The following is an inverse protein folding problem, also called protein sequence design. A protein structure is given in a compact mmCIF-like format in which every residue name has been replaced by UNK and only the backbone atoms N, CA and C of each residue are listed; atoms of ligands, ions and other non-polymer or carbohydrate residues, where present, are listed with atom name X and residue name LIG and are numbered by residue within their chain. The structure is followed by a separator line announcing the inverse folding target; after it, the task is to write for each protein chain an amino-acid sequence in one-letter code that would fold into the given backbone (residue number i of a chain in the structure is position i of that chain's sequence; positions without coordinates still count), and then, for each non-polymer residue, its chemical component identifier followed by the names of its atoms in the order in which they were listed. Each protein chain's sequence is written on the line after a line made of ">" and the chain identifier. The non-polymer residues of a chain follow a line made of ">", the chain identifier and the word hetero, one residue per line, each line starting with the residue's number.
data_IF_043367981880
#
_entry.id   IF_043367981880
#
_cell.length_a   1.000
_cell.length_b   1.000
_cell.length_c   1.000
_cell.angle_alpha   90.00
_cell.angle_beta   90.00
_cell.angle_gamma   90.00
#
_symmetry.space_group_name_H-M   'P 1'
#
loop_
_entity.id
_entity.type
_entity.pdbx_description
1 polymer ?
#
# COMPACT_ATOMS: atom_id res chain seq x y z
N UNK A 1 1.51 -22.12 21.93
CA UNK A 1 0.28 -23.37 21.17
C UNK A 1 0.75 -22.51 19.61
N UNK A 2 1.66 -23.23 19.02
CA UNK A 2 2.57 -22.88 17.61
C UNK A 2 1.53 -22.54 16.62
N UNK A 3 1.02 -21.27 15.93
CA UNK A 3 0.10 -21.18 14.77
C UNK A 3 1.56 -21.95 13.68
N UNK A 4 1.44 -23.13 13.32
CA UNK A 4 1.99 -23.88 12.19
C UNK A 4 0.78 -24.07 11.70
N UNK A 5 0.36 -23.45 10.09
CA UNK A 5 -0.29 -24.32 9.10
C UNK A 5 -0.95 -22.92 8.21
N UNK A 6 -0.64 -21.36 8.62
CA UNK A 6 -1.60 -20.82 7.59
C UNK A 6 -0.20 -20.56 6.83
N UNK A 7 -0.74 -20.58 4.97
CA UNK A 7 0.17 -20.05 3.84
C UNK A 7 -0.48 -18.69 4.12
N UNK A 8 1.14 -18.09 3.82
CA UNK A 8 1.15 -16.52 3.20
C UNK A 8 -0.03 -16.49 2.09
N UNK A 9 -1.04 -15.18 2.32
CA UNK A 9 -2.02 -14.64 1.03
C UNK A 9 -1.45 -13.43 0.86
N UNK A 10 -0.59 -13.51 -0.35
CA UNK A 10 -0.06 -12.18 -0.88
C UNK A 10 -1.18 -11.52 -2.18
N UNK A 11 -1.70 -10.31 -1.96
CA UNK A 11 -2.47 -9.14 -2.23
C UNK A 11 -1.68 -8.43 -3.25
N UNK A 12 -1.79 -8.57 -4.52
CA UNK A 12 -1.31 -7.87 -5.83
C UNK A 12 -1.79 -7.01 -6.27
N UNK A 13 -1.34 -5.78 -6.80
CA UNK A 13 -1.61 -4.54 -7.36
C UNK A 13 -2.18 -5.11 -8.93
N UNK A 14 -2.48 -4.35 -9.64
CA UNK A 14 -2.87 -4.59 -11.29
C UNK A 14 -3.40 -3.00 -11.42
N UNK A 15 -2.18 -2.41 -12.84
CA UNK A 15 -2.30 -1.64 -13.18
C UNK A 15 -3.99 -1.44 -13.65
N UNK A 16 -4.74 -2.31 -13.77
CA UNK A 16 -5.92 -2.31 -14.37
C UNK A 16 -6.62 -2.53 -16.09
N UNK A 17 -5.68 -2.97 -16.58
CA UNK A 17 -6.18 -3.36 -17.49
C UNK A 17 -5.94 -4.69 -18.10
N UNK A 18 -6.33 -5.29 -18.92
CA UNK A 18 -6.15 -7.70 -19.19
C UNK A 18 -5.07 -7.51 -19.85
N UNK A 19 -4.53 -6.56 -19.92
CA UNK A 19 -3.07 -6.96 -21.08
C UNK A 19 -2.21 -7.75 -19.22
N UNK A 20 -2.16 -6.91 -18.44
CA UNK A 20 -1.12 -6.60 -17.12
C UNK A 20 -1.46 -7.89 -16.30
N UNK A 21 -3.33 -7.79 -16.43
CA UNK A 21 -3.55 -8.76 -15.31
C UNK A 21 -3.34 -10.24 -16.37
N UNK A 22 -3.07 -10.50 -17.30
CA UNK A 22 -2.51 -11.65 -17.71
C UNK A 22 -1.17 -12.14 -17.94
N UNK A 23 -0.40 -10.72 -17.36
CA UNK A 23 0.99 -10.97 -17.16
C UNK A 23 1.49 -11.36 -15.96
N UNK A 24 0.77 -11.07 -15.07
CA UNK A 24 0.38 -10.75 -13.76
C UNK A 24 0.57 -12.32 -12.93
N UNK A 25 -0.53 -12.85 -14.06
CA UNK A 25 -1.36 -14.46 -13.17
C UNK A 25 -0.69 -15.28 -14.30
N UNK A 26 0.71 -15.06 -14.70
CA UNK A 26 1.24 -15.94 -14.75
C UNK A 26 2.51 -16.40 -14.04
N UNK A 27 2.07 -15.56 -12.90
CA UNK A 27 2.82 -16.40 -10.99
C UNK A 27 1.67 -16.51 -10.48
N UNK A 28 0.44 -16.98 -10.75
CA UNK A 28 -1.12 -16.80 -9.84
C UNK A 28 -0.54 -18.21 -8.94
N UNK A 29 -0.11 -19.07 -8.98
CA UNK A 29 0.39 -19.66 -7.75
C UNK A 29 0.74 -18.62 -6.51
N UNK A 30 1.41 -17.99 -6.92
CA UNK A 30 2.10 -17.03 -5.97
C UNK A 30 1.11 -15.48 -5.15
N UNK A 31 -0.12 -15.90 -5.84
CA UNK A 31 -0.80 -14.61 -5.76
C UNK A 31 -2.15 -15.33 -5.31
N UNK A 32 -2.54 -14.64 -4.08
CA UNK A 32 -4.36 -14.57 -3.54
C UNK A 32 -4.79 -13.72 -4.25
N UNK A 33 -5.06 -12.93 -4.03
CA UNK A 33 -5.82 -11.48 -4.55
C UNK A 33 -4.89 -11.08 -5.79
N UNK A 34 -5.93 -10.43 -6.78
CA UNK A 34 -5.37 -8.84 -7.26
C UNK A 34 -6.14 -8.14 -6.85
N UNK A 35 -6.03 -6.82 -6.98
CA UNK A 35 -6.61 -5.61 -6.70
C UNK A 35 -6.53 -4.36 -7.34
N UNK A 36 -7.03 -3.96 -8.40
CA UNK A 36 -7.38 -2.80 -9.17
C UNK A 36 -8.17 -1.52 -8.88
N UNK A 37 -8.46 -0.10 -9.44
CA UNK A 37 -9.30 0.76 -9.42
C UNK A 37 -10.43 0.10 -9.77
N UNK A 38 -11.34 0.96 -9.04
CA UNK A 38 -12.68 0.80 -9.63
C UNK A 38 -13.03 2.40 -10.73
N UNK A 39 -13.58 2.36 -11.33
CA UNK A 39 -14.31 3.63 -11.90
C UNK A 39 -14.03 4.86 -11.25
N UNK A 40 -13.38 5.51 -11.55
CA UNK A 40 -13.06 7.30 -10.63
C UNK A 40 -14.73 8.22 -11.01
N UNK A 41 -15.45 7.33 -12.38
CA UNK A 41 -17.07 8.16 -12.15
C UNK A 41 -17.58 8.26 -11.16
N UNK A 42 -17.10 6.78 -10.01
CA UNK A 42 -19.06 6.75 -9.28
C UNK A 42 -17.89 7.31 -7.76
N UNK A 43 -16.93 6.41 -8.01
CA UNK A 43 -16.18 6.41 -6.13
C UNK A 43 -14.39 6.47 -6.54
N UNK A 44 -13.84 7.54 -6.34
CA UNK A 44 -12.25 7.75 -6.51
C UNK A 44 -11.70 6.95 -5.86
N UNK A 45 -10.05 6.75 -5.66
CA UNK A 45 -9.30 6.30 -5.32
C UNK A 45 -8.42 6.99 -4.47
N UNK A 46 -7.57 6.86 -3.94
CA UNK A 46 -6.41 7.74 -2.73
C UNK A 46 -4.85 7.80 -3.88
N UNK A 47 -4.91 7.36 -4.74
CA UNK A 47 -3.96 7.44 -5.67
C UNK A 47 -4.20 7.75 -7.44
N UNK A 48 -3.23 8.05 -8.00
CA UNK A 48 -3.65 8.14 -10.17
C UNK A 48 -4.07 6.46 -10.31
N UNK A 49 -5.30 6.80 -11.33
CA UNK A 49 -5.51 5.93 -11.82
C UNK A 49 -4.64 5.61 -13.12
N UNK A 50 -4.09 4.70 -13.41
CA UNK A 50 -3.58 4.66 -14.81
C UNK A 50 -4.48 3.97 -15.88
N UNK A 51 -5.29 3.33 -15.27
CA UNK A 51 -6.58 2.76 -15.80
C UNK A 51 -7.98 3.10 -15.65
N UNK A 52 -8.99 3.48 -16.46
CA UNK A 52 -10.94 3.55 -15.74
C UNK A 52 -11.09 2.81 -16.24
N UNK A 53 -10.93 1.46 -15.79
CA UNK A 53 -11.75 0.22 -16.61
C UNK A 53 -13.18 0.82 -16.27
N UNK A 54 -13.76 0.36 -17.25
CA UNK A 54 -15.39 0.32 -17.40
C UNK A 54 -16.12 -1.51 -17.37
N UNK A 55 -17.29 -1.24 -16.81
CA UNK A 55 -17.76 -2.28 -16.15
C UNK A 55 -17.60 -3.47 -16.99
N UNK A 56 -17.69 -3.60 -18.18
CA UNK A 56 -17.16 -4.39 -19.00
C UNK A 56 -16.14 -5.33 -18.85
N UNK A 57 -14.73 -4.21 -18.92
CA UNK A 57 -13.40 -4.65 -18.33
C UNK A 57 -13.52 -5.30 -16.67
N UNK A 58 -14.16 -4.99 -15.86
CA UNK A 58 -14.28 -5.29 -14.41
C UNK A 58 -14.74 -6.49 -14.73
N UNK A 59 -15.83 -6.80 -14.77
CA UNK A 59 -16.60 -8.19 -15.47
C UNK A 59 -15.82 -9.16 -16.21
N UNK A 60 -14.81 -8.87 -17.66
CA UNK A 60 -14.07 -9.76 -18.26
C UNK A 60 -13.04 -10.10 -17.74
N UNK A 61 -11.69 -8.73 -16.46
CA UNK A 61 -10.78 -9.22 -15.86
C UNK A 61 -11.14 -9.93 -14.17
N UNK A 62 -12.30 -9.65 -14.00
CA UNK A 62 -12.71 -10.87 -12.75
C UNK A 62 -13.26 -12.36 -13.49
N UNK A 63 -13.81 -12.63 -13.90
CA UNK A 63 -13.62 -13.45 -14.90
C UNK A 63 -12.55 -14.05 -14.73
N UNK A 64 -11.61 -13.68 -15.60
CA UNK A 64 -10.24 -13.98 -16.16
C UNK A 64 -9.37 -14.44 -14.88
N UNK A 65 -9.39 -13.85 -13.75
CA UNK A 65 -8.71 -13.91 -12.69
C UNK A 65 -9.34 -15.18 -11.91
N UNK A 66 -11.03 -15.47 -11.77
CA UNK A 66 -11.36 -16.58 -11.30
C UNK A 66 -11.15 -17.71 -11.48
N UNK A 67 -11.22 -17.72 -13.35
CA UNK A 67 -10.49 -19.07 -13.67
C UNK A 67 -9.28 -19.39 -13.65
N UNK A 68 -8.39 -18.82 -12.78
CA UNK A 68 -7.58 -18.76 -12.83
C UNK A 68 -6.58 -19.37 -10.96
N UNK A 69 -7.97 -19.36 -10.31
CA UNK A 69 -7.82 -19.31 -8.71
C UNK A 69 -7.74 -18.07 -7.93
N UNK A 70 -7.37 -17.25 -9.02
CA UNK A 70 -7.25 -16.03 -8.38
C UNK A 70 -8.21 -14.72 -7.55
N UNK A 71 -8.63 -14.60 -6.58
CA UNK A 71 -9.51 -13.08 -6.46
C UNK A 71 -9.04 -11.80 -6.69
N UNK A 72 -10.58 -11.30 -7.03
CA UNK A 72 -10.52 -9.94 -7.52
C UNK A 72 -11.15 -8.79 -6.45
N UNK A 73 -10.11 -8.04 -5.70
CA UNK A 73 -10.46 -6.68 -5.08
C UNK A 73 -10.66 -5.43 -5.67
N UNK A 74 -11.67 -4.93 -5.31
CA UNK A 74 -12.31 -3.70 -6.35
C UNK A 74 -11.72 -2.61 -5.03
N UNK A 75 -10.77 -1.61 -5.10
CA UNK A 75 -10.30 -0.38 -4.42
C UNK A 75 -10.96 1.35 -4.89
N UNK A 76 -11.80 1.70 -3.87
CA UNK A 76 -12.72 2.41 -3.89
C UNK A 76 -12.63 3.56 -2.71
N UNK A 77 -11.39 4.24 -2.80
CA UNK A 77 -10.40 3.82 -1.17
C UNK A 77 -10.71 6.02 -1.06
N UNK A 78 -11.32 6.67 -1.67
CA UNK A 78 -11.16 7.81 -1.74
C UNK A 78 -11.43 7.99 -0.03
N UNK A 79 -10.33 8.86 0.38
CA UNK A 79 -10.57 9.97 1.66
C UNK A 79 -11.52 10.74 2.09
N UNK A 80 -11.97 11.41 1.40
CA UNK A 80 -12.80 12.34 0.77
C UNK A 80 -13.47 12.30 -0.25
N UNK A 81 -15.08 12.36 0.00
CA UNK A 81 -15.88 12.69 -1.57
C UNK A 81 -16.75 13.79 -1.13
N UNK A 82 -16.10 14.53 -0.24
CA UNK A 82 -17.09 16.23 -0.14
C UNK A 82 -18.30 16.11 -0.07
N UNK A 83 -18.70 15.14 0.61
CA UNK A 83 -20.17 14.88 1.55
C UNK A 83 -21.31 14.68 0.55
N UNK A 84 -21.00 14.22 -1.04
CA UNK A 84 -21.31 13.69 -1.70
C UNK A 84 -22.22 11.92 -1.63
N UNK A 85 -21.40 11.75 -1.10
CA UNK A 85 -22.46 10.21 -0.26
C UNK A 85 -23.57 10.34 0.71
N UNK A 86 -23.72 11.72 0.85
CA UNK A 86 -24.68 11.95 2.06
C UNK A 86 -26.31 12.35 1.14
N UNK A 87 -25.44 13.08 -0.23
CA UNK A 87 -26.65 13.59 -0.82
C UNK A 87 -27.84 12.25 -1.29
N UNK A 88 -28.97 12.31 -1.44
CA UNK A 88 -29.77 11.26 -2.03
C UNK A 88 -29.05 10.77 -3.64
N UNK A 89 -28.68 11.68 -4.53
CA UNK A 89 -28.34 11.31 -5.88
C UNK A 89 -26.81 10.66 -5.12
N UNK A 90 -25.96 10.63 -4.45
CA UNK A 90 -24.63 9.93 -4.48
C UNK A 90 -24.59 8.78 -3.78
N UNK A 91 -25.94 8.57 -2.86
CA UNK A 91 -26.16 7.59 -2.33
C UNK A 91 -26.55 6.65 -3.24
N UNK A 92 -27.75 7.12 -4.06
CA UNK A 92 -27.90 6.10 -5.32
C UNK A 92 -26.90 5.36 -6.24
N UNK A 93 -25.82 6.66 -6.92
CA UNK A 93 -25.14 6.39 -7.68
C UNK A 93 -23.94 5.74 -6.93
N UNK A 94 -23.52 5.79 -5.79
CA UNK A 94 -22.60 4.69 -5.31
C UNK A 94 -23.46 3.11 -4.47
N UNK A 95 -24.68 3.39 -4.31
CA UNK A 95 -25.03 1.78 -4.22
C UNK A 95 -25.42 1.04 -5.90
N UNK A 96 -25.29 1.75 -6.58
CA UNK A 96 -25.72 1.05 -7.79
C UNK A 96 -24.51 0.38 -8.60
N UNK A 97 -23.46 1.66 -8.45
CA UNK A 97 -22.09 0.76 -8.86
C UNK A 97 -21.74 0.22 -7.58
N UNK A 98 -21.80 -0.01 -6.44
CA UNK A 98 -21.67 -1.17 -5.75
C UNK A 98 -22.32 -2.59 -6.09
N UNK A 99 -23.53 -2.40 -6.22
CA UNK A 99 -24.44 -3.68 -6.69
C UNK A 99 -23.73 -4.19 -8.00
N UNK A 100 -23.30 -3.19 -8.87
CA UNK A 100 -22.78 -3.92 -10.45
C UNK A 100 -21.43 -4.26 -9.87
N UNK A 101 -20.33 -3.81 -9.03
CA UNK A 101 -19.58 -4.91 -8.58
C UNK A 101 -19.76 -6.41 -7.78
N UNK A 102 -20.63 -6.06 -7.28
CA UNK A 102 -21.34 -7.70 -6.74
C UNK A 102 -22.08 -8.30 -7.63
N UNK A 103 -22.72 -7.83 -8.70
CA UNK A 103 -22.72 -8.96 -9.68
C UNK A 103 -22.03 -9.02 -10.71
N UNK A 104 -20.77 -9.00 -10.45
CA UNK A 104 -19.89 -8.95 -11.18
C UNK A 104 -19.02 -9.95 -10.53
N UNK A 105 -19.20 -10.26 -9.55
CA UNK A 105 -18.64 -11.49 -8.62
C UNK A 105 -17.21 -10.88 -8.62
N UNK A 106 -17.08 -9.26 -8.03
CA UNK A 106 -15.86 -8.95 -7.09
C UNK A 106 -16.33 -9.38 -5.81
N UNK A 107 -14.63 -10.25 -5.19
CA UNK A 107 -15.08 -10.84 -3.91
C UNK A 107 -14.80 -9.71 -2.88
N UNK A 108 -13.77 -8.50 -3.23
CA UNK A 108 -14.16 -7.77 -1.80
C UNK A 108 -13.99 -6.24 -2.56
N UNK A 109 -14.23 -5.09 -1.72
CA UNK A 109 -14.89 -3.79 -2.10
C UNK A 109 -13.63 -3.22 -0.89
N UNK A 110 -12.83 -2.72 -1.55
CA UNK A 110 -12.13 -1.38 -0.51
C UNK A 110 -12.32 0.03 -0.04
N UNK A 111 -12.61 0.52 0.91
CA UNK A 111 -13.20 1.80 1.22
C UNK A 111 -11.97 2.66 2.14
N UNK A 112 -12.33 3.74 2.57
CA UNK A 112 -11.68 4.20 3.46
C UNK A 112 -12.97 5.24 4.25
N UNK A 113 -14.02 5.38 3.78
CA UNK A 113 -14.87 6.19 4.82
C UNK A 113 -15.45 4.90 5.23
N UNK A 114 -16.20 5.34 6.57
CA UNK A 114 -16.38 4.63 7.41
C UNK A 114 -18.51 4.19 7.10
N UNK A 115 -18.63 5.49 6.41
CA UNK A 115 -20.53 5.63 6.17
C UNK A 115 -20.35 4.20 5.08
N UNK A 116 -19.42 4.48 4.11
CA UNK A 116 -19.76 2.96 3.21
C UNK A 116 -18.79 1.77 3.62
N UNK A 117 -18.16 1.52 4.39
CA UNK A 117 -17.52 0.31 4.98
C UNK A 117 -19.38 -0.14 5.78
N UNK A 118 -19.95 0.48 6.16
CA UNK A 118 -21.61 0.46 7.19
C UNK A 118 -22.51 0.02 5.83
N UNK A 119 -22.77 0.87 5.03
CA UNK A 119 -23.29 0.77 3.92
C UNK A 119 -23.31 -0.58 3.23
N UNK A 120 -21.88 -0.73 2.73
CA UNK A 120 -22.01 -1.84 1.78
C UNK A 120 -21.88 -3.35 2.79
N UNK A 121 -21.56 -3.55 4.21
CA UNK A 121 -21.51 -4.60 4.88
C UNK A 121 -23.39 -4.87 5.00
N UNK A 122 -24.16 -3.76 5.42
CA UNK A 122 -25.48 -3.61 5.89
C UNK A 122 -26.03 -4.41 4.45
N UNK A 123 -25.95 -3.76 2.66
CA UNK A 123 -26.98 -4.31 1.92
C UNK A 123 -26.44 -5.24 1.17
N UNK A 124 -25.06 -5.46 1.23
CA UNK A 124 -24.48 -6.17 0.53
C UNK A 124 -23.75 -7.58 1.02
N UNK A 125 -24.22 -8.88 1.25
CA UNK A 125 -23.65 -10.35 1.50
C UNK A 125 -23.02 -10.63 0.83
N UNK A 126 -22.75 -10.69 -0.03
CA UNK A 126 -21.88 -11.25 -1.56
C UNK A 126 -20.60 -10.78 -1.59
N UNK A 127 -20.21 -9.68 -1.24
CA UNK A 127 -18.98 -8.99 -1.05
C UNK A 127 -18.61 -8.83 0.15
N UNK A 128 -16.92 -8.90 0.30
CA UNK A 128 -16.16 -8.66 1.35
C UNK A 128 -15.73 -7.36 2.10
N UNK A 129 -15.81 -6.52 2.83
CA UNK A 129 -15.88 -5.34 2.96
C UNK A 129 -14.45 -4.80 3.43
N UNK A 130 -13.46 -4.48 3.40
CA UNK A 130 -11.84 -3.95 3.29
C UNK A 130 -11.73 -2.42 3.77
N UNK A 131 -11.38 -2.52 5.26
CA UNK A 131 -11.38 -0.82 5.47
C UNK A 131 -9.71 -0.40 4.85
N UNK A 132 -9.58 0.51 3.86
CA UNK A 132 -8.24 1.01 3.24
C UNK A 132 -7.33 1.54 4.17
N UNK A 133 -6.12 1.05 3.81
CA UNK A 133 -4.75 1.43 4.56
C UNK A 133 -4.86 3.52 4.59
N UNK A 134 -5.67 4.08 4.06
CA UNK A 134 -6.34 5.19 3.99
C UNK A 134 -7.04 5.33 5.03
N UNK A 135 -8.07 5.08 6.00
CA UNK A 135 -8.86 5.14 7.16
C UNK A 135 -7.93 5.27 8.48
N UNK A 136 -6.50 4.91 7.98
CA UNK A 136 -5.54 5.00 8.82
C UNK A 136 -5.70 4.43 10.42
N UNK A 137 -6.24 3.19 10.46
CA UNK A 137 -6.18 2.29 11.41
C UNK A 137 -4.99 1.98 12.16
N UNK A 138 -4.70 2.53 13.07
CA UNK A 138 -3.38 2.57 13.67
C UNK A 138 -3.56 2.52 15.50
N UNK A 139 -4.68 1.88 15.82
CA UNK A 139 -4.89 1.77 17.45
C UNK A 139 -6.16 0.43 17.63
N UNK A 140 -5.86 -0.16 18.30
CA UNK A 140 -7.05 -1.14 18.86
C UNK A 140 -8.33 -0.67 18.42
N UNK A 141 -8.82 0.53 18.98
CA UNK A 141 -10.28 1.01 18.94
C UNK A 141 -10.59 1.44 18.32
N UNK A 142 -9.73 1.96 17.07
CA UNK A 142 -10.40 2.10 15.85
C UNK A 142 -10.50 0.94 14.73
N UNK A 143 -10.07 0.08 15.01
CA UNK A 143 -10.14 -1.22 14.37
C UNK A 143 -11.14 -1.74 15.21
N UNK A 144 -11.73 -1.80 16.42
CA UNK A 144 -12.79 -2.08 17.08
C UNK A 144 -14.09 -1.57 16.26
N UNK A 145 -13.82 -0.26 16.14
CA UNK A 145 -15.07 0.49 15.71
C UNK A 145 -15.45 0.26 14.29
N UNK A 146 -14.55 -0.13 13.37
CA UNK A 146 -14.62 -0.57 11.89
C UNK A 146 -14.94 -2.05 11.70
N UNK A 147 -14.92 -2.65 12.63
CA UNK A 147 -15.55 -4.32 13.18
C UNK A 147 -16.82 -4.25 13.41
N UNK A 148 -17.16 -3.39 14.41
CA UNK A 148 -18.63 -3.22 14.85
C UNK A 148 -19.37 -2.26 13.77
N UNK A 149 -19.12 -1.63 12.45
CA UNK A 149 -19.17 -1.13 11.43
C UNK A 149 -19.76 -2.58 9.81
N UNK A 150 -19.32 -3.44 10.47
CA UNK A 150 -19.46 -4.31 9.41
C UNK A 150 -18.15 -4.68 8.67
N UNK A 151 -16.66 -4.71 8.92
CA UNK A 151 -15.57 -4.44 8.53
C UNK A 151 -15.41 -6.28 8.55
N UNK A 152 -15.38 -6.59 7.34
CA UNK A 152 -14.74 -7.94 7.06
C UNK A 152 -12.97 -8.22 7.09
N UNK A 153 -12.44 -6.80 6.91
CA UNK A 153 -11.06 -6.77 6.95
C UNK A 153 -10.53 -5.56 7.19
N UNK A 154 -9.25 -5.96 7.20
CA UNK A 154 -8.67 -4.02 7.75
C UNK A 154 -7.40 -4.09 7.34
N UNK A 155 -6.96 -3.19 6.82
CA UNK A 155 -5.37 -3.31 5.93
C UNK A 155 -4.90 -1.54 7.42
N UNK A 156 -4.11 -1.68 7.96
CA UNK A 156 -3.66 -1.33 9.27
C UNK A 156 -2.65 -0.37 8.78
N UNK A 157 -2.88 0.75 9.03
CA UNK A 157 -1.96 2.00 8.94
C UNK A 157 -0.33 1.68 8.60
N UNK A 158 0.13 1.80 8.00
CA UNK A 158 1.81 1.59 7.77
C UNK A 158 2.65 2.33 8.80
N UNK A 159 2.01 3.58 9.20
CA UNK A 159 2.89 3.92 10.21
C UNK A 159 2.99 3.18 11.91
N UNK A 160 2.31 2.45 11.87
CA UNK A 160 1.88 1.17 12.86
C UNK A 160 3.12 -0.42 12.39
N UNK A 161 3.54 -0.51 11.19
CA UNK A 161 4.55 -1.54 11.13
C UNK A 161 5.34 -2.50 11.78
N UNK A 162 6.01 -1.22 12.77
CA UNK A 162 7.16 -1.15 13.24
C UNK A 162 6.78 -0.82 14.75
N UNK A 163 5.71 -1.01 15.13
CA UNK A 163 5.62 -0.70 16.46
C UNK A 163 4.55 -1.99 16.90
N UNK A 164 5.25 -3.10 17.05
CA UNK A 164 4.80 -4.36 17.70
C UNK A 164 3.88 -4.55 18.99
N UNK A 165 3.68 -3.51 19.78
CA UNK A 165 3.09 -3.40 21.01
C UNK A 165 1.60 -3.12 20.82
N UNK A 166 2.10 -2.00 19.43
CA UNK A 166 0.35 -1.79 18.86
C UNK A 166 -0.13 -2.51 17.64
N UNK A 167 0.57 -2.98 17.05
CA UNK A 167 0.06 -4.16 15.85
C UNK A 167 -1.05 -5.31 16.87
N UNK A 168 -0.24 -6.05 18.00
CA UNK A 168 -0.44 -7.17 18.96
C UNK A 168 -1.36 -6.41 19.84
N UNK A 169 -1.93 -5.55 20.07
CA UNK A 169 -3.01 -4.82 20.60
C UNK A 169 -4.19 -4.77 19.45
N UNK A 170 -3.76 -4.22 18.68
CA UNK A 170 -4.88 -4.55 17.51
C UNK A 170 -5.09 -6.14 16.89
N UNK A 171 -4.39 -6.76 17.10
CA UNK A 171 -4.99 -8.13 16.38
C UNK A 171 -5.47 -8.74 17.86
N UNK A 172 -5.09 -8.42 19.48
CA UNK A 172 -6.14 -8.90 20.48
C UNK A 172 -7.48 -8.22 20.32
N UNK A 173 -7.96 -7.17 19.48
CA UNK A 173 -8.70 -6.77 20.02
C UNK A 173 -10.11 -6.85 18.62
N UNK A 174 -9.59 -7.96 17.63
CA UNK A 174 -10.77 -8.09 16.62
C UNK A 174 -10.29 -9.52 16.25
N UNK A 175 -11.49 -10.17 15.58
CA UNK A 175 -10.86 -11.27 15.11
C UNK A 175 -11.16 -11.00 13.43
N UNK A 176 -11.41 -10.18 12.73
CA UNK A 176 -11.59 -10.09 11.85
C UNK A 176 -10.03 -10.49 10.84
N UNK A 177 -9.93 -10.47 9.65
CA UNK A 177 -8.91 -10.29 8.97
C UNK A 177 -8.08 -9.06 8.63
N UNK A 178 -6.49 -9.12 9.41
CA UNK A 178 -5.61 -7.82 9.53
C UNK A 178 -4.68 -7.89 7.76
N UNK A 179 -4.72 -6.89 7.46
CA UNK A 179 -3.59 -7.21 6.74
C UNK A 179 -2.37 -6.20 6.34
N UNK A 180 -1.31 -6.11 6.22
CA UNK A 180 -0.04 -5.45 6.27
C UNK A 180 -0.03 -4.87 4.76
N UNK A 181 0.21 -3.71 4.87
CA UNK A 181 0.79 -3.08 3.17
C UNK A 181 2.60 -2.90 3.68
N UNK A 182 3.22 -3.81 2.95
CA UNK A 182 4.41 -4.30 3.44
C UNK A 182 5.33 -3.02 2.56
N UNK A 183 5.16 -2.80 1.45
CA UNK A 183 6.50 -1.94 0.90
C UNK A 183 5.89 -0.38 0.53
N UNK A 184 5.31 0.19 1.01
CA UNK A 184 5.39 1.60 1.40
C UNK A 184 6.15 2.29 1.88
N UNK A 185 6.85 3.29 1.08
CA UNK A 185 7.71 4.16 0.97
C UNK A 185 7.85 5.80 1.56
N UNK A 186 6.59 5.93 1.81
CA UNK A 186 6.14 7.19 2.94
C UNK A 186 7.17 7.61 3.58
N UNK A 187 6.90 9.04 3.85
CA UNK A 187 7.42 9.35 5.41
C UNK A 187 7.35 8.80 6.32
N UNK A 188 7.43 8.65 7.08
CA UNK A 188 7.64 8.25 8.72
C UNK A 188 6.61 9.49 9.35
N UNK A 189 5.31 9.12 10.06
CA UNK A 189 4.44 9.99 10.32
C UNK A 189 4.25 11.33 9.12
N UNK A 190 4.39 11.37 8.49
CA UNK A 190 4.34 12.33 7.62
C UNK A 190 3.17 13.27 7.48
N UNK A 191 3.18 15.01 7.70
CA UNK A 191 2.24 15.40 7.76
C UNK A 191 1.26 15.80 6.99
N UNK A 192 2.26 15.36 5.53
CA UNK A 192 1.46 16.00 4.24
C UNK A 192 -0.22 14.57 3.96
N UNK A 193 0.23 13.67 4.62
CA UNK A 193 -0.18 12.30 4.18
C UNK A 193 -2.03 12.64 3.93
N UNK A 194 -2.50 13.19 4.68
CA UNK A 194 -3.79 13.31 5.00
C UNK A 194 -4.24 14.28 3.84
N UNK A 195 -3.68 15.16 3.94
CA UNK A 195 -3.97 16.10 2.60
C UNK A 195 -3.70 15.98 1.49
N UNK A 196 -2.52 15.03 0.83
CA UNK A 196 -1.81 14.32 0.04
C UNK A 196 -3.45 13.31 -0.78
N UNK A 197 -3.52 12.28 0.54
CA UNK A 197 -4.67 11.40 0.12
C UNK A 197 -6.12 11.67 -0.52
N UNK A 198 -6.65 13.26 0.38
CA UNK A 198 -7.62 13.78 0.04
C UNK A 198 -7.30 14.57 -1.40
N UNK A 199 -6.18 15.67 -1.84
CA UNK A 199 -5.87 15.99 -3.10
C UNK A 199 -5.97 14.41 -3.92
N UNK A 200 -5.49 13.37 -3.90
CA UNK A 200 -5.56 12.30 -5.15
C UNK A 200 -7.25 11.48 -5.31
N UNK A 201 -8.04 12.03 -3.72
CA UNK A 201 -9.46 11.32 -3.73
C UNK A 201 -10.21 12.29 -4.84
N UNK A 202 -10.25 13.74 -4.61
CA UNK A 202 -10.38 14.89 -5.60
C UNK A 202 -10.67 14.59 -7.11
N UNK A 203 -9.32 14.81 -7.04
CA UNK A 203 -8.01 14.54 -8.40
C UNK A 203 -8.63 13.86 -9.38
N UNK A 204 -9.20 12.46 -8.63
CA UNK A 204 -9.04 11.11 -9.23
C UNK A 204 -10.24 10.76 -8.92
N UNK A 205 -11.23 10.72 -8.67
CA UNK A 205 -12.78 11.03 -8.21
C UNK A 205 -13.76 11.74 -9.07
N UNK A 206 -14.80 11.30 -9.05
CA UNK A 206 -15.51 11.99 -9.86
C UNK A 206 -16.04 13.35 -10.02
N UNK A 207 -16.73 13.80 -11.14
CA UNK A 207 -16.27 15.66 -11.57
C UNK A 207 -17.48 16.54 -10.56
N UNK A 208 -17.09 17.59 -10.35
CA UNK A 208 -15.72 18.37 -11.02
C UNK A 208 -14.72 17.95 -10.26
N UNK A 209 -13.10 17.58 -11.37
CA UNK A 209 -11.73 17.87 -10.83
C UNK A 209 -11.47 18.97 -10.59
N UNK A 210 -10.57 18.90 -9.94
CA UNK A 210 -9.68 20.17 -9.29
C UNK A 210 -8.50 20.50 -10.70
N UNK A 211 -8.39 21.14 -11.37
CA UNK A 211 -7.42 21.81 -12.46
C UNK A 211 -6.22 21.36 -11.89
N UNK A 212 -5.26 20.72 -11.39
CA UNK A 212 -3.73 20.87 -11.00
C UNK A 212 -2.80 20.91 -11.46
N UNK A 213 -2.18 22.36 -11.67
CA UNK A 213 -0.80 22.14 -12.50
C UNK A 213 0.50 21.34 -11.87
N UNK A 214 0.40 21.41 -10.70
CA UNK A 214 1.99 21.06 -9.59
C UNK A 214 1.39 20.14 -8.43
N UNK A 215 2.10 18.93 -8.32
CA UNK A 215 1.54 18.22 -6.92
C UNK A 215 2.46 18.62 -5.83
N UNK A 216 2.38 19.78 -5.30
CA UNK A 216 2.71 20.18 -3.92
C UNK A 216 3.72 19.43 -3.18
N UNK A 217 2.58 17.99 -2.59
CA UNK A 217 3.03 17.15 -1.95
C UNK A 217 4.10 16.35 -2.09
N UNK A 218 3.69 15.65 -3.67
CA UNK A 218 4.94 14.85 -4.23
C UNK A 218 5.89 16.02 -4.15
N UNK A 219 6.54 16.79 -4.96
CA UNK A 219 7.82 17.85 -4.81
C UNK A 219 8.25 17.90 -3.63
N UNK A 220 7.76 18.47 -2.85
CA UNK A 220 7.69 18.51 -0.97
C UNK A 220 8.58 17.17 -0.29
N UNK A 221 7.75 15.84 -0.67
CA UNK A 221 8.55 14.71 -0.03
C UNK A 221 9.31 14.11 -0.82
N UNK A 222 9.38 14.60 -2.20
CA UNK A 222 10.83 14.36 -2.91
C UNK A 222 12.38 14.90 -2.12
N UNK A 223 11.93 16.46 -2.29
CA UNK A 223 12.88 17.30 -1.99
C UNK A 223 13.24 16.53 -0.12
N UNK A 224 12.66 16.22 0.47
CA UNK A 224 13.10 15.79 2.16
C UNK A 224 13.61 14.88 2.23
N UNK A 225 13.40 13.74 1.39
CA UNK A 225 14.11 12.09 1.34
C UNK A 225 15.54 12.67 0.34
N UNK A 226 15.27 13.96 -0.60
CA UNK A 226 16.78 13.86 -1.18
C UNK A 226 17.47 14.49 -0.02
N UNK A 227 17.14 15.44 0.74
CA UNK A 227 17.85 16.43 1.29
C UNK A 227 18.27 15.53 3.03
N UNK A 228 17.19 14.63 3.26
CA UNK A 228 17.56 13.45 3.95
C UNK A 228 17.22 12.31 4.01
N UNK A 229 18.13 11.28 3.21
CA UNK A 229 18.28 10.11 3.50
C UNK A 229 17.06 9.06 4.21
N UNK A 230 17.77 9.57 5.31
CA UNK A 230 17.58 8.68 6.70
C UNK A 230 15.96 8.49 6.61
N UNK A 231 15.22 9.55 5.81
CA UNK A 231 13.84 9.36 6.15
C UNK A 231 13.36 8.04 5.16
N UNK A 232 14.50 7.72 4.30
CA UNK A 232 13.76 6.14 3.43
C UNK A 232 13.79 5.13 4.32
N UNK A 233 14.88 5.03 5.11
CA UNK A 233 15.01 4.25 6.41
C UNK A 233 14.32 4.17 7.10
N UNK A 234 13.93 5.43 7.39
CA UNK A 234 12.45 5.58 8.55
C UNK A 234 11.80 4.85 8.16
N UNK A 235 10.82 5.06 7.15
CA UNK A 235 9.78 4.37 5.94
C UNK A 235 9.02 3.24 6.48
N UNK A 236 8.21 3.15 6.67
CA UNK A 236 7.67 2.08 7.27
C UNK A 236 6.86 0.71 6.50
N UNK A 237 8.44 0.72 5.70
CA UNK A 237 8.24 -0.72 4.88
C UNK A 237 8.85 -1.57 5.80
N UNK A 238 8.08 -3.21 5.45
CA UNK A 238 8.56 -4.51 5.51
C UNK A 238 9.20 -5.19 4.68
N UNK A 239 10.49 -5.91 4.92
CA UNK A 239 11.22 -6.59 4.21
C UNK A 239 10.51 -7.40 3.85
N UNK A 240 10.88 -8.38 2.76
CA UNK A 240 10.39 -10.03 2.53
C UNK A 240 11.21 -10.87 3.49
N UNK A 241 12.15 -10.80 4.11
CA UNK A 241 12.95 -11.03 5.29
C UNK A 241 12.74 -11.16 6.31
N UNK A 242 11.54 -10.09 6.30
CA UNK A 242 11.07 -9.77 7.85
C UNK A 242 9.83 -10.17 7.79
N UNK A 243 9.46 -10.83 7.33
CA UNK A 243 7.56 -11.01 7.17
C UNK A 243 7.21 -12.22 8.12
N UNK A 244 8.26 -13.02 8.43
CA UNK A 244 8.17 -14.23 9.56
C UNK A 244 8.31 -13.82 10.67
N UNK A 245 8.68 -12.54 11.09
CA UNK A 245 8.47 -11.81 12.84
C UNK A 245 7.01 -11.21 12.55
N UNK A 246 6.39 -11.37 11.61
CA UNK A 246 4.89 -10.64 12.02
C UNK A 246 3.81 -12.13 11.97
N UNK A 247 4.02 -13.16 11.98
CA UNK A 247 3.47 -14.54 11.48
C UNK A 247 2.25 -14.44 12.83
N UNK A 248 2.91 -14.18 14.07
CA UNK A 248 1.79 -13.93 15.27
C UNK A 248 0.23 -13.23 15.22
N UNK A 249 0.96 -12.21 14.30
CA UNK A 249 -0.17 -11.04 13.69
C UNK A 249 -1.00 -11.16 12.90
N UNK A 250 -0.25 -11.63 11.93
CA UNK A 250 -1.07 -12.03 9.86
C UNK A 250 -0.59 -12.93 9.37
N UNK A 251 -0.62 -13.59 8.18
CA UNK A 251 -0.44 -14.09 7.37
C UNK A 251 -0.36 -13.39 5.51
N UNK A 252 -1.31 -12.22 5.65
CA UNK A 252 -1.96 -11.70 5.01
C UNK A 252 -1.52 -10.40 4.64
N UNK A 253 -0.42 -10.05 3.25
CA UNK A 253 0.27 -9.29 3.02
C UNK A 253 -0.20 -8.56 1.43
N UNK A 254 0.09 -7.07 1.45
CA UNK A 254 -0.40 -6.53 0.43
C UNK A 254 0.73 -5.53 0.36
N UNK A 255 1.04 -5.80 -1.18
CA UNK A 255 1.92 -4.99 -1.93
C UNK A 255 1.88 -3.93 -2.85
N UNK A 256 1.72 -2.37 -2.38
CA UNK A 256 1.76 -1.31 -3.04
C UNK A 256 2.13 -1.10 -4.56
N UNK A 257 2.05 0.04 -5.13
CA UNK A 257 2.17 0.34 -6.61
C UNK A 257 1.86 -0.09 -7.88
N UNK A 258 0.17 -0.22 -7.47
CA UNK A 258 -0.86 0.16 -9.08
C UNK A 258 -0.48 1.14 -9.70
N UNK A 259 0.59 1.93 -9.95
CA UNK A 259 1.27 2.83 -10.99
C UNK A 259 2.26 2.47 -11.64
N UNK A 260 2.96 1.21 -11.24
CA UNK A 260 4.04 0.76 -11.62
C UNK A 260 3.60 -0.59 -12.84
N UNK A 261 5.00 -0.41 -13.61
CA UNK A 261 4.92 -1.59 -14.65
C UNK A 261 4.63 -3.01 -14.00
N UNK A 262 4.05 -4.29 -14.44
CA UNK A 262 3.96 -4.89 -14.31
C UNK A 262 5.46 -6.04 -14.12
N UNK A 263 6.31 -5.64 -14.62
CA UNK A 263 7.99 -6.11 -14.05
C UNK A 263 8.21 -5.79 -12.92
N UNK A 264 7.88 -4.91 -12.21
CA UNK A 264 8.41 -4.42 -11.18
C UNK A 264 7.34 -4.91 -10.31
N UNK A 265 6.08 -4.99 -10.63
CA UNK A 265 5.07 -5.36 -9.46
C UNK A 265 5.41 -7.34 -9.59
N UNK A 266 5.97 -7.82 -10.81
CA UNK A 266 6.41 -9.35 -10.55
C UNK A 266 7.71 -9.63 -10.06
N UNK A 267 8.51 -8.36 -9.83
CA UNK A 267 9.84 -8.10 -8.64
C UNK A 267 9.27 -8.32 -7.47
N UNK A 268 8.62 -7.60 -7.10
CA UNK A 268 7.89 -7.93 -5.72
C UNK A 268 7.35 -8.76 -5.56
N UNK A 269 6.62 -9.36 -6.03
CA UNK A 269 5.67 -10.59 -5.65
C UNK A 269 6.72 -11.62 -5.74
N UNK A 270 7.84 -11.65 -6.76
CA UNK A 270 8.55 -13.10 -6.33
C UNK A 270 9.78 -12.59 -4.94
N UNK A 271 9.93 -11.38 -4.99
CA UNK A 271 10.71 -11.02 -3.30
C UNK A 271 9.43 -11.17 -2.28
N UNK A 272 8.69 -11.14 -2.07
CA UNK A 272 7.74 -11.34 -0.76
C UNK A 272 7.38 -12.68 -0.98
N UNK A 273 7.28 -13.57 -1.52
CA UNK A 273 6.88 -15.02 -1.77
C UNK A 273 7.98 -15.73 -1.19
N UNK A 274 9.18 -15.19 -1.77
CA UNK A 274 10.35 -15.97 -1.46
C UNK A 274 10.89 -15.49 -0.38
N UNK A 275 10.39 -14.53 0.45
CA UNK A 275 11.07 -14.18 1.50
C UNK A 275 12.53 -13.60 1.41
N UNK A 276 13.31 -13.54 0.29
CA UNK A 276 14.13 -13.27 0.11
C UNK A 276 14.20 -12.01 -1.00
N UNK A 277 15.18 -10.91 -0.83
CA UNK A 277 15.47 -10.27 -2.03
C UNK A 277 17.20 -9.81 -1.95
N UNK A 278 17.82 -10.10 -2.90
CA UNK A 278 19.27 -9.58 -3.02
C UNK A 278 19.17 -8.55 -4.09
N UNK A 279 19.66 -7.37 -3.65
CA UNK A 279 19.51 -6.26 -4.80
C UNK A 279 19.28 -5.25 -4.07
N UNK A 280 18.90 -3.68 -4.48
CA UNK A 280 18.75 -2.22 -3.84
C UNK A 280 17.22 -2.60 -3.59
N UNK A 281 17.12 -2.05 -2.21
CA UNK A 281 15.93 -1.91 -1.17
C UNK A 281 14.83 -0.92 -2.31
N UNK A 282 15.41 0.12 -2.98
CA UNK A 282 14.62 0.84 -3.43
C UNK A 282 14.18 0.42 -4.71
N UNK A 283 14.29 -0.62 -5.85
CA UNK A 283 13.73 -1.50 -6.26
C UNK A 283 12.45 -2.27 -6.08
N UNK A 284 12.02 -2.14 -4.93
CA UNK A 284 10.54 -3.18 -3.95
C UNK A 284 9.89 -1.90 -3.07
N UNK A 285 10.12 -0.85 -3.21
CA UNK A 285 9.57 0.14 -2.63
C UNK A 285 8.38 0.95 -3.67
N UNK A 286 7.45 1.22 -2.89
CA UNK A 286 6.35 1.59 -3.73
C UNK A 286 6.45 3.77 -3.35
N UNK A 287 7.46 4.48 -3.80
CA UNK A 287 7.78 6.15 -3.60
C UNK A 287 8.21 6.52 -5.08
N UNK A 288 8.70 7.45 -4.78
CA UNK A 288 8.73 8.48 -6.59
C UNK A 288 10.00 7.70 -6.71
N UNK A 289 9.98 7.34 -8.10
CA UNK A 289 10.80 7.10 -9.14
C UNK A 289 12.49 7.68 -8.78
N UNK A 290 12.51 8.73 -8.60
CA UNK A 290 13.74 9.50 -8.72
C UNK A 290 14.52 9.12 -7.50
N UNK A 291 14.06 8.79 -6.49
CA UNK A 291 14.48 8.16 -5.31
C UNK A 291 15.29 7.00 -5.66
N UNK A 292 14.75 5.85 -6.48
CA UNK A 292 15.63 5.02 -6.82
C UNK A 292 16.43 5.02 -7.92
N UNK A 293 16.56 6.13 -8.63
CA UNK A 293 17.56 6.39 -9.69
C UNK A 293 18.83 7.47 -8.72
N UNK A 294 18.70 7.58 -7.60
CA UNK A 294 19.78 8.26 -6.90
C UNK A 294 20.64 7.38 -5.83
N UNK A 295 19.71 6.65 -5.27
CA UNK A 295 20.01 6.05 -3.98
C UNK A 295 20.05 4.26 -4.24
N UNK A 296 20.65 3.81 -3.48
CA UNK A 296 20.84 2.64 -4.36
C UNK A 296 21.34 1.91 -2.40
N UNK A 297 20.62 1.16 -1.58
CA UNK A 297 20.55 0.40 -0.57
C UNK A 297 20.55 -0.96 -0.55
N UNK A 298 22.00 -1.33 -0.56
CA UNK A 298 22.16 -3.35 -0.30
C UNK A 298 20.86 -3.91 0.48
N UNK A 299 20.02 -4.77 -0.17
CA UNK A 299 18.92 -5.31 0.96
C UNK A 299 19.00 -5.62 2.13
N UNK A 300 20.50 -6.73 1.88
CA UNK A 300 20.85 -7.96 2.86
C UNK A 300 22.03 -6.48 4.01
N UNK A 301 21.86 -5.27 3.66
CA UNK A 301 22.72 -4.69 4.69
C UNK A 301 21.96 -4.63 5.96
N UNK A 302 20.20 -4.68 5.94
CA UNK A 302 19.50 -4.28 6.96
C UNK A 302 19.42 -5.34 7.68
N UNK A 303 19.55 -6.91 7.44
CA UNK A 303 19.50 -8.50 8.10
C UNK A 303 19.45 -7.99 9.26
N UNK A 304 18.55 -8.16 10.05
CA UNK A 304 18.30 -8.22 11.39
C UNK A 304 18.11 -6.81 12.47
N UNK A 305 18.21 -5.93 11.50
CA UNK A 305 17.94 -4.71 12.08
C UNK A 305 16.28 -4.09 13.00
N UNK A 306 15.41 -4.88 11.94
CA UNK A 306 14.52 -4.89 12.55
C UNK A 306 13.79 -5.25 14.06
N UNK A 307 14.70 -6.67 14.35
CA UNK A 307 14.40 -7.44 15.53
C UNK A 307 15.18 -6.78 16.53
N UNK A 308 16.58 -6.60 16.58
CA UNK A 308 17.51 -6.23 16.97
C UNK A 308 17.63 -4.11 17.41
N UNK A 309 16.78 -3.71 16.57
CA UNK A 309 16.64 -2.15 16.71
C UNK A 309 15.28 -1.58 16.84
N UNK A 310 14.12 -1.94 15.77
CA UNK A 310 13.45 -1.08 15.75
C UNK A 310 12.22 -1.72 15.89
N UNK A 311 12.17 -3.05 16.16
CA UNK A 311 11.10 -3.86 17.14
C UNK A 311 10.85 -3.42 18.63
N UNK A 312 12.24 -2.77 19.23
CA UNK A 312 11.73 -2.04 20.38
C UNK A 312 12.35 -0.65 20.35
N UNK A 313 12.23 0.19 19.23
CA UNK A 313 12.55 1.58 19.20
C UNK A 313 11.67 2.75 20.11
N UNK A 314 11.69 2.97 20.88
CA UNK A 314 10.90 4.23 20.97
C UNK A 314 10.38 5.27 20.27
N UNK A 315 10.85 5.46 19.08
CA UNK A 315 10.95 6.34 17.95
C UNK A 315 11.46 8.04 18.58
N UNK A 316 11.90 8.08 19.39
CA UNK A 316 12.57 9.55 19.81
C UNK A 316 13.92 9.92 19.21
N UNK A 317 13.87 10.14 17.93
CA UNK A 317 15.28 9.93 16.92
C UNK A 317 16.01 10.83 17.54
N UNK A 318 15.60 12.03 18.03
CA UNK A 318 16.35 12.84 18.28
C UNK A 318 17.42 12.52 19.59
N UNK A 319 17.27 11.22 20.79
CA UNK A 319 17.91 11.29 21.37
C UNK A 319 19.20 9.91 21.42
N UNK A 320 18.69 8.78 19.98
CA UNK A 320 19.64 8.27 19.86
C UNK A 320 20.64 8.24 18.60
N UNK A 321 19.86 8.68 17.18
CA UNK A 321 20.82 9.16 16.02
C UNK A 321 20.40 8.19 15.79
N UNK A 322 20.24 7.17 15.90
CA UNK A 322 20.62 5.00 14.95
C UNK A 322 20.12 5.20 13.44
N UNK A 323 19.64 5.99 12.93
CA UNK A 323 18.61 5.77 11.62
C UNK A 323 19.50 6.59 10.67
N UNK A 324 20.32 7.99 11.30
CA UNK A 324 21.19 8.52 10.85
C UNK A 324 22.09 8.25 10.49
N UNK A 325 23.03 7.63 11.98
CA UNK A 325 24.33 6.86 11.61
C UNK A 325 24.47 5.50 10.44
N UNK A 326 23.54 5.28 10.57
CA UNK A 326 22.64 3.75 10.01
C UNK A 326 22.60 3.93 8.60
N UNK A 327 21.69 5.10 7.79
CA UNK A 327 21.59 5.49 6.76
C UNK A 327 22.95 5.77 6.04
N UNK A 328 24.08 5.96 6.39
CA UNK A 328 25.51 6.62 6.61
C UNK A 328 26.17 5.35 5.94
N UNK A 329 26.45 4.83 6.90
CA UNK A 329 27.08 2.97 6.46
C UNK A 329 26.44 2.48 5.41
N UNK A 330 24.88 2.40 5.07
CA UNK A 330 24.15 1.43 4.03
C UNK A 330 24.27 1.78 3.23
N UNK A 331 23.88 3.32 2.89
CA UNK A 331 22.98 3.85 1.33
C UNK A 331 24.52 4.36 0.42
N UNK A 332 23.86 4.18 -0.37
CA UNK A 332 24.74 4.33 -1.56
C UNK A 332 24.64 5.25 -2.45
N UNK A 333 25.07 5.70 -3.41
CA UNK A 333 24.47 7.12 -4.40
C UNK A 333 25.04 6.74 -5.91
N UNK A 334 24.49 6.97 -6.70
CA UNK A 334 24.66 6.53 -8.12
C UNK A 334 25.73 7.97 -8.69
N UNK A 335 26.70 7.47 -8.95
CA UNK A 335 27.94 8.84 -9.62
C UNK A 335 27.34 9.48 -10.94
N UNK A 336 26.29 8.89 -12.01
CA UNK A 336 26.60 9.49 -13.14
C UNK A 336 24.86 9.61 -13.03
N UNK A 337 24.01 9.39 -12.11
CA UNK A 337 22.01 9.74 -12.59
C UNK A 337 21.71 8.77 -12.81
N UNK A 338 22.01 7.20 -12.20
CA UNK A 338 20.96 6.63 -11.71
C UNK A 338 20.68 5.23 -13.05
N UNK A 339 21.90 4.54 -13.60
CA UNK A 339 21.78 3.15 -14.58
C UNK A 339 22.71 2.45 -13.07
N UNK A 340 21.85 0.94 -13.60
CA UNK A 340 22.68 0.16 -12.68
C UNK A 340 23.69 -0.10 -13.44
N UNK A 341 23.86 0.24 -14.23
CA UNK A 341 25.57 0.07 -14.64
C UNK A 341 26.59 1.49 -14.36
N UNK A 342 26.43 2.13 -13.79
CA UNK A 342 26.85 3.51 -12.83
C UNK A 342 28.07 2.90 -12.04
N UNK A 343 29.06 3.51 -11.71
CA UNK A 343 29.94 3.28 -10.28
C UNK A 343 28.44 4.14 -9.03
N UNK A 344 28.79 3.45 -8.14
CA UNK A 344 28.37 3.64 -6.58
C UNK A 344 29.32 3.94 -5.86
N UNK A 345 29.14 5.04 -5.05
CA UNK A 345 29.64 5.82 -4.15
C UNK A 345 29.50 6.08 -3.03
N UNK A 346 29.60 6.18 -1.32
CA UNK A 346 29.73 6.68 -0.54
C UNK A 346 28.70 7.79 -0.40
N UNK A 347 27.06 7.70 0.30
CA UNK A 347 26.57 8.50 0.51
C UNK A 347 26.89 10.01 1.13
N UNK A 348 28.68 9.69 2.11
CA UNK A 348 29.20 10.95 1.77
C UNK A 348 29.79 11.87 1.34
N UNK A 349 30.04 11.54 -0.25
CA UNK A 349 30.38 12.04 -2.02
C UNK A 349 29.29 12.65 -1.83
N UNK A 350 28.09 12.80 -1.81
CA UNK A 350 26.97 13.55 -1.94
C UNK A 350 26.61 14.79 -1.58
N UNK A 351 27.31 15.85 -2.16
CA UNK A 351 27.30 16.88 -1.73
C UNK A 351 25.72 17.57 -3.13
N UNK A 352 24.62 17.90 -2.18
CA UNK A 352 23.91 18.60 -2.92
C UNK A 352 24.48 20.06 -3.41
N UNK A 353 24.23 20.26 -4.38
CA UNK A 353 24.99 21.79 -4.91
C UNK A 353 23.46 22.63 -4.33
N UNK A 354 23.67 23.36 -3.78
CA UNK A 354 22.58 24.40 -3.04
C UNK A 354 21.91 25.14 -4.00
#
# INVERSE_FOLDING_TARGET
>A
MQLTGKSMKLFVPSPGHINSLKELLTEKDKIYSIFMAGSPDYIGTGRSNLASPQLEDIAAQTEYAHKRGVKMEMVLNSSCMGGRQLTPEGFRINHWYIEQLANMGVDSIVVADPYLVETIARDFDDVMVVVSVLAFVDSPQKAEMFVDLGADSIVIDSNVNRHFDVLHAIRDSVDCELKLLVNEGCLYRCPFRYAHFNFFSHAFGPEPRPNVLDDYYYFKCLELRIDDPQQIIKSPWIRPEDLKLYRDITDVYKIGGRTHFVDWILNCVNAYYGESYDGNLMDLLDCPKELKDLFYIPNKSLDGVLAKQWMNCKKVCIKCGYCKAFTKKVTQVYSGGGTELAALTSLDTFTEKS
#
